data_IF_340675720124
#
_entry.id   IF_340675720124
#
_cell.length_a   1.000
_cell.length_b   1.000
_cell.length_c   1.000
_cell.angle_alpha   90.00
_cell.angle_beta   90.00
_cell.angle_gamma   90.00
#
_symmetry.space_group_name_H-M   'P 1'
#
loop_
_entity.id
_entity.type
_entity.pdbx_description
1 polymer ?
#
# COMPACT_ATOMS: atom_id res chain seq x y z
N UNK A 1 18.57 11.89 3.65
CA UNK A 1 17.80 12.48 2.48
C UNK A 1 17.46 11.06 1.66
N UNK A 2 15.83 10.83 1.75
CA UNK A 2 15.44 10.07 0.88
C UNK A 2 15.25 10.49 -0.27
N UNK A 3 16.23 10.11 -1.36
CA UNK A 3 15.98 10.61 -2.67
C UNK A 3 14.93 10.30 -3.30
N UNK A 4 13.63 9.57 -3.18
CA UNK A 4 12.43 9.40 -3.77
C UNK A 4 11.36 9.22 -2.81
N UNK A 5 9.92 9.73 -2.97
CA UNK A 5 9.44 9.46 -2.20
C UNK A 5 8.71 7.94 -2.54
N UNK A 6 8.59 7.53 -3.25
CA UNK A 6 8.37 5.56 -3.39
C UNK A 6 10.33 4.91 -3.62
N UNK A 7 10.80 4.72 -2.53
CA UNK A 7 11.92 4.02 -2.54
C UNK A 7 11.54 2.36 -3.62
N UNK A 8 10.43 2.10 -3.65
CA UNK A 8 10.12 0.64 -4.19
C UNK A 8 10.02 0.65 -5.58
N UNK A 9 9.38 2.21 -5.94
CA UNK A 9 9.92 2.46 -7.78
C UNK A 9 10.98 2.05 -8.06
N UNK A 10 11.88 3.08 -7.43
CA UNK A 10 13.38 3.19 -7.74
C UNK A 10 14.29 1.95 -8.11
N UNK A 11 14.03 0.62 -7.00
CA UNK A 11 14.34 -0.54 -7.27
C UNK A 11 13.65 -1.23 -8.71
N UNK A 12 12.39 -1.23 -8.50
CA UNK A 12 11.12 -1.76 -9.75
C UNK A 12 12.00 -1.16 -10.91
N UNK A 13 12.06 -0.11 -11.04
CA UNK A 13 12.87 0.89 -12.14
C UNK A 13 14.39 -0.22 -12.70
N UNK A 14 15.00 -0.14 -11.56
CA UNK A 14 16.69 -0.85 -11.45
C UNK A 14 16.89 -1.71 -11.82
N UNK A 15 15.65 -2.76 -11.52
CA UNK A 15 15.25 -3.94 -12.09
C UNK A 15 15.07 -4.49 -13.02
N UNK A 16 13.84 -3.59 -13.52
CA UNK A 16 13.71 -3.53 -15.32
C UNK A 16 14.38 -3.61 -16.41
N UNK A 17 15.76 -2.40 -15.72
CA UNK A 17 16.46 -1.94 -16.71
C UNK A 17 17.92 -3.11 -16.09
N UNK A 18 17.92 -3.93 -15.82
CA UNK A 18 18.69 -4.88 -15.60
C UNK A 18 20.01 -4.26 -14.20
N UNK A 19 19.95 -2.86 -13.71
CA UNK A 19 20.54 -1.80 -13.68
C UNK A 19 21.26 -2.78 -11.97
N UNK A 20 22.54 -3.20 -11.66
CA UNK A 20 22.77 -4.28 -10.63
C UNK A 20 22.52 -5.01 -10.13
N UNK A 21 21.54 -5.93 -11.21
CA UNK A 21 21.17 -7.24 -11.08
C UNK A 21 22.13 -8.14 -10.50
N UNK A 22 23.32 -8.07 -10.89
CA UNK A 22 24.49 -9.02 -10.16
C UNK A 22 24.70 -8.79 -8.78
N UNK A 23 24.58 -7.74 -8.20
CA UNK A 23 25.17 -6.80 -7.10
C UNK A 23 24.20 -7.48 -5.98
N UNK A 24 24.57 -8.19 -5.11
CA UNK A 24 23.39 -8.44 -4.07
C UNK A 24 23.15 -7.88 -2.93
N UNK A 25 24.02 -6.62 -2.56
CA UNK A 25 23.12 -5.06 -2.25
C UNK A 25 21.89 -4.57 -2.75
N UNK A 26 21.70 -4.69 -3.97
CA UNK A 26 20.25 -4.51 -4.56
C UNK A 26 19.08 -5.30 -3.99
N UNK A 27 19.32 -6.56 -3.78
CA UNK A 27 18.40 -7.54 -3.69
C UNK A 27 18.15 -7.04 -1.85
N UNK A 28 19.03 -7.05 -1.13
CA UNK A 28 19.09 -7.22 0.36
C UNK A 28 18.35 -5.59 1.06
N UNK A 29 18.59 -4.73 0.03
CA UNK A 29 17.81 -3.10 0.24
C UNK A 29 16.44 -3.11 -0.20
N UNK A 30 16.32 -3.43 -1.46
CA UNK A 30 14.93 -4.20 -2.17
C UNK A 30 14.10 -4.63 -0.85
N UNK A 31 14.82 -6.03 -0.32
CA UNK A 31 14.17 -6.71 0.59
C UNK A 31 13.60 -5.96 2.09
N UNK A 32 14.54 -5.50 2.21
CA UNK A 32 14.73 -4.48 3.81
C UNK A 32 13.38 -3.62 3.46
N UNK A 33 13.32 -2.71 2.41
CA UNK A 33 12.76 -2.35 2.34
C UNK A 33 10.98 -2.80 2.18
N UNK A 34 10.98 -3.77 1.85
CA UNK A 34 9.46 -4.06 0.94
C UNK A 34 9.31 -4.68 2.76
N UNK A 35 10.55 -5.84 3.86
CA UNK A 35 9.98 -5.69 5.54
C UNK A 35 9.55 -4.68 5.93
N UNK A 36 10.44 -3.34 5.27
CA UNK A 36 9.58 -2.20 6.62
C UNK A 36 8.28 -1.57 5.66
N UNK A 37 7.64 -2.27 4.90
CA UNK A 37 6.26 -2.07 4.26
C UNK A 37 5.06 -3.17 4.89
N UNK A 38 5.91 -4.03 5.44
CA UNK A 38 4.91 -5.31 6.08
C UNK A 38 5.02 -6.45 5.41
N UNK A 39 5.37 -5.95 3.39
CA UNK A 39 5.68 -7.15 2.84
C UNK A 39 6.49 -8.10 2.80
N UNK A 40 6.40 -9.43 3.41
CA UNK A 40 7.10 -10.53 3.95
C UNK A 40 7.11 -11.45 2.75
N UNK A 41 6.54 -11.48 1.78
CA UNK A 41 6.15 -12.51 0.82
C UNK A 41 7.00 -11.94 -0.15
N UNK A 42 7.10 -10.19 -0.78
CA UNK A 42 7.76 -9.81 -1.72
C UNK A 42 8.89 -9.93 -1.62
N UNK A 43 9.26 -9.49 -0.03
CA UNK A 43 10.89 -9.62 0.30
C UNK A 43 11.45 -10.69 0.42
N UNK A 44 11.17 -11.96 0.19
CA UNK A 44 11.74 -13.81 0.60
C UNK A 44 12.01 -13.61 -1.26
N UNK A 45 10.78 -12.87 -1.75
CA UNK A 45 10.79 -13.25 -3.34
C UNK A 45 12.10 -12.44 -3.87
N UNK A 46 12.06 -11.74 -3.57
CA UNK A 46 13.54 -10.60 -4.19
C UNK A 46 15.05 -11.52 -3.77
N UNK A 47 14.72 -12.03 -2.33
CA UNK A 47 15.97 -12.68 -2.27
C UNK A 47 16.29 -14.23 -2.67
N UNK A 48 15.24 -14.49 -2.86
CA UNK A 48 15.35 -15.74 -3.76
C UNK A 48 15.67 -15.37 -5.27
N UNK A 49 15.29 -14.19 -5.71
CA UNK A 49 15.72 -14.02 -7.11
C UNK A 49 17.07 -13.86 -7.36
N UNK A 50 17.40 -12.78 -6.30
CA UNK A 50 18.99 -12.64 -5.84
C UNK A 50 20.19 -14.14 -6.21
N UNK A 51 19.74 -14.90 -5.28
CA UNK A 51 20.44 -15.96 -4.84
C UNK A 51 20.45 -16.84 -6.32
N UNK A 52 19.06 -17.27 -7.07
CA UNK A 52 18.94 -17.96 -8.06
C UNK A 52 20.18 -16.97 -9.67
N UNK A 53 20.07 -15.34 -9.26
CA UNK A 53 21.33 -14.49 -10.36
C UNK A 53 22.39 -14.62 -9.51
N UNK A 54 22.42 -15.78 -8.69
CA UNK A 54 24.24 -15.67 -7.54
C UNK A 54 24.69 -14.12 -7.87
N UNK A 55 24.03 -13.17 -7.50
CA UNK A 55 24.40 -11.86 -7.15
C UNK A 55 25.43 -11.53 -6.18
N UNK A 56 26.60 -11.15 -6.05
CA UNK A 56 27.72 -11.29 -5.78
C UNK A 56 28.15 -9.31 -4.48
N UNK A 57 28.38 -10.11 -3.25
CA UNK A 57 28.67 -10.93 -2.60
C UNK A 57 27.51 -12.16 -2.38
N UNK A 58 27.64 -13.08 -2.50
CA UNK A 58 26.84 -14.36 -2.56
C UNK A 58 26.26 -14.78 -0.92
N UNK A 59 27.74 -14.88 -0.48
CA UNK A 59 27.63 -15.09 1.20
C UNK A 59 26.94 -14.15 1.68
N UNK A 60 26.95 -12.79 1.65
CA UNK A 60 25.98 -11.74 2.16
C UNK A 60 24.96 -11.91 1.98
N UNK A 61 24.03 -11.83 0.85
CA UNK A 61 22.90 -11.96 0.12
C UNK A 61 22.35 -13.39 1.50
N UNK A 62 23.04 -15.20 0.96
CA UNK A 62 22.59 -15.79 2.01
C UNK A 62 22.22 -15.70 3.65
N UNK A 63 23.86 -14.94 4.36
CA UNK A 63 23.41 -14.11 5.39
C UNK A 63 22.50 -13.21 6.12
N UNK A 64 22.03 -12.47 4.86
CA UNK A 64 21.03 -11.55 5.13
C UNK A 64 19.52 -12.33 4.80
N UNK A 65 19.46 -12.87 3.83
CA UNK A 65 18.54 -13.98 3.87
C UNK A 65 17.78 -14.69 5.22
N UNK A 66 19.04 -15.66 5.23
CA UNK A 66 18.78 -16.17 7.19
C UNK A 66 18.46 -15.11 7.98
N UNK A 67 18.92 -14.38 8.21
CA UNK A 67 18.31 -13.51 9.15
C UNK A 67 17.19 -12.38 9.00
N UNK A 68 16.57 -12.31 7.76
CA UNK A 68 15.55 -11.65 7.75
C UNK A 68 14.10 -12.87 7.92
N UNK A 69 14.53 -14.22 7.33
CA UNK A 69 13.91 -15.33 7.82
C UNK A 69 13.18 -15.71 9.87
N UNK A 70 14.49 -15.45 10.40
CA UNK A 70 14.52 -15.34 11.31
C UNK A 70 14.25 -13.75 12.07
N UNK A 71 14.02 -12.84 11.80
CA UNK A 71 13.32 -11.90 12.19
C UNK A 71 11.66 -11.79 11.56
N UNK A 72 11.32 -12.24 10.74
CA UNK A 72 9.71 -12.32 10.67
C UNK A 72 9.24 -13.81 11.62
N UNK A 73 9.92 -14.95 11.42
CA UNK A 73 9.66 -15.50 12.06
C UNK A 73 9.24 -15.81 13.64
N UNK A 74 9.92 -14.74 14.14
CA UNK A 74 9.91 -13.68 15.92
C UNK A 74 8.70 -13.51 15.53
N UNK A 75 8.37 -12.05 14.79
CA UNK A 75 7.46 -11.32 14.30
C UNK A 75 6.25 -11.89 14.39
N UNK A 76 6.49 -13.52 13.46
CA UNK A 76 4.92 -14.33 13.49
C UNK A 76 4.26 -14.81 15.04
N UNK A 77 5.56 -15.37 15.65
CA UNK A 77 5.27 -15.88 17.11
C UNK A 77 4.73 -15.19 17.87
N UNK A 78 5.37 -13.89 17.88
CA UNK A 78 5.05 -13.13 19.32
C UNK A 78 3.28 -12.28 18.77
N UNK A 79 3.28 -12.09 17.65
CA UNK A 79 1.50 -12.01 17.38
C UNK A 79 0.98 -13.32 17.30
N UNK A 80 0.85 -14.55 17.32
CA UNK A 80 0.38 -15.34 17.70
C UNK A 80 0.04 -15.29 19.37
N UNK A 81 1.51 -15.07 20.03
CA UNK A 81 0.81 -14.95 21.61
C UNK A 81 0.07 -13.38 22.20
N UNK A 82 0.00 -12.92 21.28
CA UNK A 82 -0.39 -11.65 21.71
C UNK A 82 -1.85 -12.02 21.71
N UNK A 83 -2.48 -12.55 21.13
CA UNK A 83 -4.25 -13.28 20.63
C UNK A 83 -5.10 -12.95 21.62
N UNK A 84 -5.85 -12.28 21.75
CA UNK A 84 -6.69 -11.86 23.18
C UNK A 84 -7.35 -12.46 23.94
N UNK A 85 -7.14 -14.09 23.84
CA UNK A 85 -7.91 -14.86 24.80
C UNK A 85 -6.75 -15.01 25.68
N UNK A 86 -5.52 -14.60 26.27
CA UNK A 86 -5.30 -14.07 27.53
C UNK A 86 -5.11 -13.09 27.91
N UNK A 87 -6.51 -13.05 29.35
CA UNK A 87 -5.83 -12.39 30.21
C UNK A 87 -4.83 -10.97 30.70
N UNK A 88 -5.07 -10.07 29.77
CA UNK A 88 -4.83 -9.01 29.98
C UNK A 88 -5.92 -7.43 30.96
N UNK A 89 -5.91 -7.71 32.42
CA UNK A 89 -6.76 -7.07 33.37
C UNK A 89 -5.53 -6.33 33.62
N UNK A 90 -6.16 -4.94 32.92
CA UNK A 90 -5.76 -3.35 33.53
C UNK A 90 -4.71 -2.84 32.68
N UNK A 91 -5.68 -2.15 31.55
CA UNK A 91 -5.37 -0.65 31.53
C UNK A 91 -6.60 -0.10 30.92
N UNK A 92 -7.51 0.98 31.45
CA UNK A 92 -8.57 1.73 31.25
C UNK A 92 -8.28 2.52 29.97
N UNK A 93 -8.65 1.92 29.05
CA UNK A 93 -8.43 2.24 27.61
C UNK A 93 -9.74 2.54 27.24
N UNK A 94 -9.70 3.94 27.99
CA UNK A 94 -11.62 4.75 27.45
C UNK A 94 -11.53 4.07 25.45
N UNK A 95 -12.56 3.26 25.45
CA UNK A 95 -12.64 2.98 23.98
C UNK A 95 -12.49 4.05 23.08
N UNK A 96 -11.65 4.63 22.48
CA UNK A 96 -11.56 5.42 21.46
C UNK A 96 -12.67 5.33 20.47
N UNK A 97 -13.62 6.22 19.45
CA UNK A 97 -14.21 5.96 18.55
C UNK A 97 -13.94 5.39 17.82
N UNK A 98 -13.33 4.22 17.01
CA UNK A 98 -13.10 3.71 15.47
C UNK A 98 -13.19 4.72 14.73
N UNK A 99 -13.11 4.95 13.62
CA UNK A 99 -13.43 5.52 12.50
C UNK A 99 -14.35 4.34 11.39
N UNK A 100 -15.51 5.28 11.12
CA UNK A 100 -16.75 4.82 10.66
C UNK A 100 -16.43 5.14 8.86
N UNK A 101 -16.45 3.97 8.07
CA UNK A 101 -15.79 4.26 6.57
C UNK A 101 -17.02 5.07 5.99
N UNK A 102 -17.18 5.63 4.98
CA UNK A 102 -18.06 6.17 4.19
C UNK A 102 -19.12 6.87 5.44
N UNK A 103 -18.73 7.12 6.57
CA UNK A 103 -19.85 7.70 7.25
C UNK A 103 -20.28 9.13 6.83
N UNK A 104 -21.58 9.41 7.52
CA UNK A 104 -22.31 10.48 6.61
C UNK A 104 -21.56 11.72 7.73
N UNK A 105 -21.36 13.01 7.12
CA UNK A 105 -21.05 14.41 7.86
C UNK A 105 -22.25 14.99 8.28
N UNK A 106 -21.73 15.66 9.44
CA UNK A 106 -22.94 16.77 10.04
C UNK A 106 -22.28 18.04 9.45
N UNK A 107 -23.66 18.86 8.60
CA UNK A 107 -23.15 20.09 8.17
C UNK A 107 -23.40 21.06 9.53
N UNK A 108 -22.94 21.90 9.73
CA UNK A 108 -22.72 22.90 10.82
C UNK A 108 -23.29 23.94 9.65
N UNK A 109 -24.73 24.86 9.57
CA UNK A 109 -24.79 25.99 8.99
C UNK A 109 -26.32 26.81 9.65
N UNK A 110 -26.06 27.94 9.70
CA UNK A 110 -27.53 28.74 10.00
C UNK A 110 -28.12 28.54 8.62
N UNK A 111 -29.60 28.46 8.52
CA UNK A 111 -30.55 28.24 7.25
C UNK A 111 -30.50 29.48 6.38
N UNK A 112 -29.90 30.42 6.78
CA UNK A 112 -29.86 31.82 6.21
C UNK A 112 -29.02 31.98 4.67
N UNK A 113 -28.25 31.54 4.48
CA UNK A 113 -27.12 31.37 3.53
C UNK A 113 -27.88 30.70 2.09
N UNK A 114 -27.56 31.74 0.98
CA UNK A 114 -27.91 31.47 -0.48
C UNK A 114 -27.29 30.69 -0.91
N UNK A 115 -26.19 30.02 -0.45
CA UNK A 115 -25.22 29.17 -1.04
C UNK A 115 -24.79 28.31 0.10
N UNK A 116 -25.02 26.74 -0.69
CA UNK A 116 -24.51 25.45 -0.10
C UNK A 116 -23.07 25.67 0.42
N UNK A 117 -22.67 26.52 1.72
CA UNK A 117 -21.72 26.35 2.56
C UNK A 117 -21.15 25.11 3.06
N UNK A 118 -20.87 23.97 3.24
CA UNK A 118 -21.02 22.56 3.60
C UNK A 118 -19.43 22.78 4.30
N UNK A 119 -19.20 23.62 5.11
CA UNK A 119 -17.77 23.33 5.83
C UNK A 119 -17.98 22.08 7.29
N UNK A 120 -17.69 20.60 6.76
CA UNK A 120 -17.81 19.91 7.67
C UNK A 120 -15.82 19.90 7.91
N UNK A 121 -15.65 20.40 9.18
CA UNK A 121 -14.40 19.59 9.67
C UNK A 121 -14.59 17.89 10.02
N UNK A 122 -14.04 18.38 11.87
CA UNK A 122 -13.96 16.60 12.33
C UNK A 122 -15.38 16.47 12.48
N UNK A 123 -16.80 16.99 12.01
CA UNK A 123 -18.48 16.26 12.56
C UNK A 123 -18.85 15.37 11.68
N UNK A 124 -17.86 14.20 12.72
CA UNK A 124 -19.21 12.36 12.05
C UNK A 124 -20.59 12.82 12.70
N UNK A 125 -21.17 12.37 11.64
CA UNK A 125 -22.57 12.12 12.31
C UNK A 125 -22.60 10.75 13.00
N UNK A 126 -23.17 10.72 14.28
CA UNK A 126 -24.27 9.37 14.80
C UNK A 126 -24.63 8.28 14.00
N UNK A 127 -24.11 7.10 13.63
CA UNK A 127 -25.36 6.90 12.52
C UNK A 127 -26.20 6.68 12.88
N UNK A 128 -26.93 7.71 12.66
CA UNK A 128 -28.62 6.71 12.60
C UNK A 128 -28.97 5.65 11.44
N UNK A 129 -29.90 4.85 11.26
CA UNK A 129 -29.98 3.76 10.43
C UNK A 129 -31.41 3.92 9.32
N UNK A 130 -30.99 5.36 8.84
CA UNK A 130 -32.36 6.31 8.26
C UNK A 130 -31.44 6.47 6.69
N UNK A 131 -31.33 4.86 6.15
CA UNK A 131 -31.00 4.86 5.04
C UNK A 131 -31.88 5.85 4.02
N UNK A 132 -30.60 6.42 3.54
CA UNK A 132 -31.77 7.59 1.91
C UNK A 132 -31.88 6.55 1.07
N UNK A 133 -33.36 6.54 1.17
CA UNK A 133 -34.24 5.59 -0.06
C UNK A 133 -33.47 6.23 -1.37
N UNK A 134 -32.88 6.16 -1.90
CA UNK A 134 -32.33 6.73 -3.61
C UNK A 134 -33.28 5.33 -4.40
N UNK A 135 -34.04 5.63 -5.29
CA UNK A 135 -34.99 5.47 -6.32
C UNK A 135 -33.79 4.35 -6.90
N UNK A 136 -33.12 3.72 -6.64
CA UNK A 136 -32.78 2.87 -7.71
C UNK A 136 -32.68 2.98 -8.78
N UNK A 137 -32.41 3.49 -9.71
CA UNK A 137 -32.00 3.86 -11.23
C UNK A 137 -31.65 2.61 -11.58
N UNK A 138 -32.07 2.22 -12.74
CA UNK A 138 -32.42 0.86 -13.29
C UNK A 138 -31.18 1.04 -13.54
N UNK A 139 -30.04 1.05 -13.55
CA UNK A 139 -28.68 0.55 -14.26
C UNK A 139 -28.45 -0.64 -15.48
N UNK A 140 -29.96 -1.43 -15.43
CA UNK A 140 -29.52 -2.27 -16.41
C UNK A 140 -29.82 -1.06 -18.12
N UNK A 141 -28.64 -0.98 -18.24
CA UNK A 141 -28.57 -0.76 -19.77
C UNK A 141 -29.01 -1.73 -20.97
N UNK A 142 -29.74 -1.29 -21.96
CA UNK A 142 -30.64 -2.67 -22.59
C UNK A 142 -29.76 -3.17 -22.95
N UNK A 143 -29.36 -4.28 -22.90
CA UNK A 143 -28.97 -5.45 -23.74
C UNK A 143 -27.85 -5.15 -24.39
N UNK A 144 -26.50 -4.71 -24.24
CA UNK A 144 -25.34 -4.73 -25.37
C UNK A 144 -24.68 -6.20 -24.84
N UNK A 145 -23.93 -6.71 -26.17
CA UNK A 145 -23.74 -7.63 -25.99
C UNK A 145 -22.18 -7.93 -25.30
N UNK A 146 -21.97 -8.13 -23.88
CA UNK A 146 -21.46 -8.85 -22.64
C UNK A 146 -20.40 -9.56 -23.11
N UNK A 147 -18.90 -9.55 -22.25
CA UNK A 147 -18.58 -10.68 -22.87
C UNK A 147 -17.58 -11.49 -21.14
N UNK A 148 -17.87 -12.74 -20.75
CA UNK A 148 -17.93 -13.39 -19.58
C UNK A 148 -16.27 -13.08 -19.14
N UNK A 149 -16.50 -12.46 -17.99
CA UNK A 149 -14.82 -12.62 -17.15
C UNK A 149 -14.32 -13.76 -17.00
N UNK A 150 -13.15 -13.79 -17.28
CA UNK A 150 -12.38 -15.66 -17.39
C UNK A 150 -13.02 -15.60 -15.55
N UNK A 151 -13.16 -17.19 -15.27
CA UNK A 151 -12.94 -17.78 -13.69
C UNK A 151 -11.86 -18.23 -13.45
N UNK A 152 -10.60 -17.84 -12.55
CA UNK A 152 -9.76 -18.56 -12.55
C UNK A 152 -9.90 -19.29 -11.67
N UNK A 153 -10.84 -19.66 -10.94
CA UNK A 153 -11.48 -20.84 -10.21
C UNK A 153 -11.65 -21.85 -11.14
N UNK A 154 -12.08 -21.86 -12.28
CA UNK A 154 -12.72 -23.26 -13.57
C UNK A 154 -11.23 -23.83 -13.95
N UNK A 155 -9.79 -23.44 -13.82
CA UNK A 155 -9.13 -24.17 -14.15
C UNK A 155 -7.93 -24.54 -13.18
N UNK A 156 -7.68 -25.81 -12.33
CA UNK A 156 -7.17 -25.75 -11.25
C UNK A 156 -5.59 -25.62 -12.34
N UNK A 157 -4.86 -24.93 -12.30
CA UNK A 157 -3.64 -24.93 -13.06
C UNK A 157 -2.85 -23.92 -12.89
N UNK A 158 -1.32 -23.78 -12.38
CA UNK A 158 -0.57 -22.94 -11.97
C UNK A 158 -0.15 -22.25 -13.36
N UNK A 159 -0.76 -21.35 -14.25
CA UNK A 159 -0.11 -20.74 -15.17
C UNK A 159 -0.87 -18.91 -15.14
N UNK A 160 -0.95 -18.72 -14.29
CA UNK A 160 -0.76 -17.18 -14.43
C UNK A 160 0.19 -16.76 -15.58
N UNK A 161 0.47 -16.39 -16.71
CA UNK A 161 1.55 -16.27 -17.56
C UNK A 161 2.55 -15.02 -16.71
N UNK A 162 4.17 -15.34 -16.70
CA UNK A 162 4.71 -14.29 -16.06
C UNK A 162 4.90 -13.28 -17.34
N UNK A 163 3.93 -12.31 -16.79
CA UNK A 163 4.39 -11.03 -17.89
C UNK A 163 5.92 -10.52 -18.21
N UNK A 164 6.22 -10.94 -19.14
CA UNK A 164 7.64 -10.02 -19.28
C UNK A 164 7.47 -8.82 -18.75
N UNK A 165 8.30 -8.27 -18.07
CA UNK A 165 7.88 -7.04 -17.53
C UNK A 165 8.48 -5.95 -18.86
N UNK A 166 7.66 -4.69 -19.09
CA UNK A 166 8.17 -4.03 -20.01
C UNK A 166 8.66 -3.12 -19.28
N UNK A 167 10.20 -2.59 -20.08
CA UNK A 167 11.20 -1.62 -19.51
C UNK A 167 10.67 -0.50 -18.79
N UNK A 168 10.74 -0.21 -17.74
CA UNK A 168 10.39 0.99 -17.65
C UNK A 168 11.12 1.78 -18.74
N UNK A 169 10.61 3.17 -19.24
CA UNK A 169 11.25 4.08 -20.21
C UNK A 169 11.47 4.85 -19.52
N UNK A 170 11.39 5.69 -18.27
CA UNK A 170 11.74 6.68 -17.76
C UNK A 170 12.02 5.95 -16.28
N UNK A 171 12.91 6.89 -15.37
CA UNK A 171 13.35 6.75 -13.88
C UNK A 171 12.05 7.14 -13.15
N UNK A 172 12.08 7.06 -11.76
CA UNK A 172 10.63 7.60 -11.12
C UNK A 172 10.99 8.66 -10.60
N UNK A 173 9.97 10.03 -11.01
CA UNK A 173 10.31 10.95 -10.53
C UNK A 173 10.55 11.21 -9.01
N UNK A 174 11.56 11.71 -8.61
CA UNK A 174 11.69 11.75 -7.08
C UNK A 174 10.51 12.60 -5.96
N UNK A 175 9.95 13.44 -6.89
CA UNK A 175 8.72 14.26 -6.28
C UNK A 175 7.46 13.61 -7.16
N UNK A 176 6.65 13.89 -6.36
CA UNK A 176 4.74 13.71 -6.75
C UNK A 176 4.27 15.05 -6.97
N UNK A 177 4.34 15.53 -8.08
CA UNK A 177 4.37 17.16 -7.97
C UNK A 177 2.91 17.66 -7.71
N UNK A 178 1.93 16.79 -8.10
CA UNK A 178 0.30 16.60 -8.20
C UNK A 178 0.20 16.78 -6.37
N UNK A 179 1.13 15.97 -5.57
CA UNK A 179 0.96 16.31 -4.14
C UNK A 179 1.37 17.02 -3.09
N UNK A 180 2.24 17.63 -3.74
CA UNK A 180 3.28 18.74 -3.19
C UNK A 180 2.76 20.46 -3.71
N UNK A 181 2.67 20.94 -2.93
CA UNK A 181 2.70 22.42 -3.48
C UNK A 181 4.03 23.28 -3.34
N UNK A 182 4.43 23.71 -4.20
CA UNK A 182 5.92 24.63 -4.13
C UNK A 182 5.49 25.81 -3.24
N UNK A 183 6.17 25.91 -2.55
CA UNK A 183 6.28 27.56 -1.77
C UNK A 183 5.53 28.63 -2.59
N UNK A 184 4.34 29.20 -2.82
CA UNK A 184 4.19 30.38 -3.35
C UNK A 184 5.38 31.60 -3.15
N UNK A 185 5.33 32.90 -3.95
CA UNK A 185 6.23 33.97 -3.79
C UNK A 185 7.15 34.14 -2.39
N UNK A 186 7.96 33.87 -1.69
CA UNK A 186 8.39 34.49 -0.61
C UNK A 186 9.50 35.55 -1.38
N UNK A 187 9.26 36.55 -1.10
CA UNK A 187 10.25 37.90 -1.44
C UNK A 187 11.79 37.14 -1.20
N UNK A 188 12.32 36.62 -2.23
CA UNK A 188 13.55 36.61 -2.01
C UNK A 188 14.34 37.52 -1.69
N UNK A 189 14.07 38.46 -0.41
CA UNK A 189 14.72 39.95 -0.71
C UNK A 189 16.05 39.33 0.13
N UNK A 190 16.93 39.89 -1.06
CA UNK A 190 18.27 40.37 -0.87
C UNK A 190 19.14 39.43 0.07
#
# INVERSE_FOLDING_TARGET
GDYCNEPLDLYSYLHSQEIGTTLAPLYITWAEALEARGSFRKADLIFQEGLQRKAEPLDKLQAHHKQFQARVSRQTLLALEDSPDGDNMGLLEIAEPQRSSLADLKGRGKKKVRAPISRVGDAVKVMNPNRSFQPQASLQLPNAPSFAVFDENSVSGPEIPTLTAQSWPAPPVPRAKENELSAGPWNSGR
#
